data_IF_642698702620
#
_entry.id   IF_642698702620
#
_cell.length_a   1.000
_cell.length_b   1.000
_cell.length_c   1.000
_cell.angle_alpha   90.00
_cell.angle_beta   90.00
_cell.angle_gamma   90.00
#
_symmetry.space_group_name_H-M   'P 1'
#
loop_
_entity.id
_entity.type
_entity.pdbx_description
1 polymer ?
#
# COMPACT_ATOMS: atom_id res chain seq x y z
N UNK A 1 -39.06 0.88 32.49
CA UNK A 1 -39.91 1.08 33.31
C UNK A 1 -40.42 2.57 34.29
N UNK A 2 -40.55 4.03 34.06
CA UNK A 2 -41.30 4.66 34.08
C UNK A 2 -43.14 4.38 34.08
N UNK A 3 -43.91 4.47 35.33
CA UNK A 3 -44.69 4.01 35.26
C UNK A 3 -45.95 2.93 34.35
N UNK A 4 -45.07 1.76 34.40
CA UNK A 4 -45.95 0.59 34.25
C UNK A 4 -45.79 0.72 32.79
N UNK A 5 -44.95 1.47 32.11
CA UNK A 5 -45.16 1.06 30.47
C UNK A 5 -43.35 1.06 30.68
N UNK A 6 -43.10 0.05 29.20
CA UNK A 6 -41.90 -0.27 29.32
C UNK A 6 -42.17 0.63 27.98
N UNK A 7 -41.65 2.53 27.84
CA UNK A 7 -41.03 3.18 27.14
C UNK A 7 -40.19 2.38 26.57
N UNK A 8 -39.58 2.47 25.32
CA UNK A 8 -38.73 2.22 24.33
C UNK A 8 -37.74 2.80 25.02
N UNK A 9 -36.78 2.25 26.04
CA UNK A 9 -35.26 2.99 26.68
C UNK A 9 -34.48 3.28 25.40
N UNK A 10 -34.14 4.73 25.03
CA UNK A 10 -33.28 4.75 24.19
C UNK A 10 -32.07 3.93 23.25
N UNK A 11 -32.69 3.40 22.42
CA UNK A 11 -31.48 2.28 22.27
C UNK A 11 -30.29 2.81 22.53
N UNK A 12 -30.01 3.62 21.66
CA UNK A 12 -28.60 4.19 21.39
C UNK A 12 -27.60 4.67 22.87
N UNK A 13 -28.83 4.54 24.36
CA UNK A 13 -28.50 4.93 25.67
C UNK A 13 -28.70 4.42 26.86
N UNK A 14 -28.81 2.81 26.50
CA UNK A 14 -29.15 1.94 27.66
C UNK A 14 -28.55 1.04 28.25
N UNK A 15 -27.11 1.11 27.46
CA UNK A 15 -26.15 0.07 28.18
C UNK A 15 -25.85 -1.10 27.62
N UNK A 16 -27.52 -1.88 26.56
CA UNK A 16 -26.53 -2.87 26.01
C UNK A 16 -27.26 -2.89 24.51
N UNK A 17 -26.02 -3.69 24.11
CA UNK A 17 -26.21 -4.25 22.18
C UNK A 17 -27.74 -4.27 22.28
N UNK A 18 -28.58 -3.28 21.48
CA UNK A 18 -30.23 -3.46 20.91
C UNK A 18 -30.65 -2.97 20.15
N UNK A 19 -32.10 -2.68 19.48
CA UNK A 19 -32.15 -3.11 17.99
C UNK A 19 -31.38 -2.65 16.64
N UNK A 20 -30.94 -2.00 16.26
CA UNK A 20 -30.42 -2.04 14.61
C UNK A 20 -28.51 -1.24 15.38
N UNK A 21 -27.93 -1.75 16.55
CA UNK A 21 -27.01 -1.05 16.79
C UNK A 21 -25.70 -1.84 16.57
N UNK A 22 -24.48 -1.39 15.91
CA UNK A 22 -23.59 -2.23 15.79
C UNK A 22 -22.39 -2.73 17.01
N UNK A 23 -22.62 -1.73 17.98
CA UNK A 23 -21.98 -1.97 18.95
C UNK A 23 -22.60 -1.14 20.57
N UNK A 24 -22.66 -1.93 21.48
CA UNK A 24 -23.39 -1.01 22.88
C UNK A 24 -23.68 0.78 22.78
N UNK A 25 -24.53 0.79 22.62
CA UNK A 25 -25.36 2.40 22.55
C UNK A 25 -24.73 2.74 21.39
N UNK A 26 -24.26 2.37 20.62
CA UNK A 26 -24.07 3.40 18.97
C UNK A 26 -23.78 2.01 17.60
N UNK A 27 -24.01 3.06 17.02
CA UNK A 27 -24.19 2.84 15.35
C UNK A 27 -25.33 2.33 14.94
N UNK A 28 -25.20 1.71 13.55
CA UNK A 28 -26.52 1.63 12.94
C UNK A 28 -27.36 3.07 12.21
N UNK A 29 -28.89 2.85 11.85
CA UNK A 29 -29.16 3.83 11.22
C UNK A 29 -29.45 5.11 12.19
N UNK A 30 -30.04 4.71 13.48
CA UNK A 30 -30.67 5.16 14.55
C UNK A 30 -29.75 6.16 15.21
N UNK A 31 -28.61 5.78 15.83
CA UNK A 31 -27.52 6.12 16.70
C UNK A 31 -26.49 6.69 16.58
N UNK A 32 -25.67 7.50 17.49
CA UNK A 32 -24.32 8.41 16.94
C UNK A 32 -23.26 7.27 16.52
N UNK A 33 -22.58 7.39 15.51
CA UNK A 33 -21.37 6.35 14.90
C UNK A 33 -20.53 6.27 16.20
N UNK A 34 -19.92 4.91 16.23
CA UNK A 34 -19.37 4.29 17.04
C UNK A 34 -17.73 4.66 17.34
N UNK A 35 -17.22 4.42 18.16
CA UNK A 35 -15.77 5.39 18.50
C UNK A 35 -14.87 4.37 17.93
N UNK A 36 -13.40 4.51 17.50
CA UNK A 36 -12.63 3.56 17.26
C UNK A 36 -12.55 2.88 18.23
N UNK A 37 -12.32 1.56 17.49
CA UNK A 37 -12.07 -0.20 18.58
C UNK A 37 -13.75 -0.63 18.63
N UNK A 38 -14.86 -0.21 18.89
CA UNK A 38 -15.90 -1.00 18.89
C UNK A 38 -16.72 -1.08 17.50
N UNK A 39 -17.64 -2.20 17.52
CA UNK A 39 -17.78 -3.02 16.20
C UNK A 39 -18.51 -2.00 15.08
N UNK A 40 -18.44 -2.44 14.31
CA UNK A 40 -19.74 -2.19 13.05
C UNK A 40 -19.38 -3.19 11.81
N UNK A 41 -20.66 -2.61 10.51
CA UNK A 41 -20.84 -3.15 9.82
C UNK A 41 -20.53 -2.73 8.37
N UNK A 42 -20.63 -1.42 8.64
CA UNK A 42 -20.31 -0.36 7.51
C UNK A 42 -19.78 0.96 8.10
N UNK A 43 -19.51 1.77 6.89
CA UNK A 43 -18.72 3.13 7.21
C UNK A 43 -19.04 3.89 8.24
N UNK A 44 -20.61 4.11 7.78
CA UNK A 44 -21.31 5.07 8.67
C UNK A 44 -21.66 4.73 10.03
N UNK A 45 -21.64 3.00 10.78
CA UNK A 45 -21.15 3.06 12.13
C UNK A 45 -20.13 3.92 12.70
N UNK A 46 -18.92 4.02 12.10
CA UNK A 46 -17.93 4.57 12.79
C UNK A 46 -17.61 6.08 12.60
N UNK A 47 -17.06 6.50 13.63
CA UNK A 47 -16.49 8.38 13.71
C UNK A 47 -15.69 8.31 12.28
N UNK A 48 -15.28 7.04 12.00
CA UNK A 48 -13.97 7.11 10.89
C UNK A 48 -14.68 6.28 9.82
N UNK A 49 -13.96 5.07 9.86
CA UNK A 49 -13.41 3.99 8.79
C UNK A 49 -14.54 2.63 9.50
N UNK A 50 -14.82 1.64 8.95
CA UNK A 50 -14.99 0.46 9.14
C UNK A 50 -14.72 -0.75 8.42
N UNK A 51 -13.41 -1.28 9.71
CA UNK A 51 -12.49 -2.41 8.89
C UNK A 51 -13.07 -3.59 8.38
N UNK A 52 -13.52 -4.22 7.11
CA UNK A 52 -14.00 -4.70 6.32
C UNK A 52 -13.72 -6.21 7.14
N UNK A 53 -13.01 -6.49 7.55
CA UNK A 53 -12.79 -8.47 7.55
C UNK A 53 -12.75 -8.10 9.49
N UNK A 54 -12.21 -7.29 10.17
CA UNK A 54 -11.94 -7.16 11.49
C UNK A 54 -13.79 -6.72 12.06
N UNK A 55 -14.55 -5.75 10.87
CA UNK A 55 -15.85 -5.21 11.57
C UNK A 55 -16.06 -4.55 13.12
N UNK A 56 -14.33 -3.22 12.63
CA UNK A 56 -14.12 -3.11 14.17
C UNK A 56 -13.58 -1.58 13.37
N UNK A 57 -13.84 -0.07 14.43
CA UNK A 57 -13.89 0.68 13.75
C UNK A 57 -12.51 1.35 13.85
N UNK A 58 -11.53 2.21 12.93
CA UNK A 58 -10.31 2.83 12.77
C UNK A 58 -10.36 3.92 12.81
N UNK A 59 -8.97 4.41 12.97
CA UNK A 59 -9.06 5.55 12.95
C UNK A 59 -8.93 6.58 11.77
N UNK A 60 -8.13 5.20 10.64
CA UNK A 60 -7.28 5.58 9.37
C UNK A 60 -7.99 5.16 7.96
N UNK A 61 -8.10 5.37 7.28
CA UNK A 61 -8.36 4.38 5.74
C UNK A 61 -7.01 3.48 5.84
N UNK A 62 -5.80 3.59 6.19
CA UNK A 62 -4.89 2.96 5.93
C UNK A 62 -4.70 1.32 7.00
N UNK A 63 -6.38 1.44 7.77
CA UNK A 63 -5.77 0.11 8.41
C UNK A 63 -7.76 -0.39 8.20
N UNK A 64 -8.63 0.39 7.42
CA UNK A 64 -9.52 -0.37 6.97
C UNK A 64 -10.38 -1.31 5.95
N UNK A 65 -9.29 -2.32 5.78
CA UNK A 65 -9.36 -3.24 4.79
C UNK A 65 -9.76 -3.53 3.72
N UNK A 66 -9.92 -2.33 3.50
CA UNK A 66 -9.95 -1.90 1.59
C UNK A 66 -9.21 -0.85 1.10
N UNK A 67 -9.33 -1.15 -0.21
CA UNK A 67 -8.75 -0.09 -0.96
C UNK A 67 -9.66 1.40 -1.33
N UNK A 68 -9.26 2.17 -0.10
CA UNK A 68 -9.45 3.40 -0.24
C UNK A 68 -8.97 4.54 -0.12
N UNK A 69 -9.62 5.93 -0.08
CA UNK A 69 -9.27 7.22 -0.02
C UNK A 69 -7.80 7.47 -1.60
N UNK A 70 -7.04 7.27 -1.25
CA UNK A 70 -6.04 7.80 -2.12
C UNK A 70 -4.59 6.58 -2.05
N UNK A 71 -5.16 5.80 -1.47
CA UNK A 71 -4.25 4.53 -1.54
C UNK A 71 -3.63 3.51 -2.93
N UNK A 72 -2.83 3.35 -2.96
CA UNK A 72 -2.29 2.33 -4.14
C UNK A 72 -2.34 0.68 -4.07
N UNK A 73 -2.41 -0.22 -3.11
CA UNK A 73 -3.21 -0.75 -2.68
C UNK A 73 -3.87 -0.82 -1.26
N UNK A 74 -4.47 -2.13 -1.06
CA UNK A 74 -5.07 -1.92 0.43
C UNK A 74 -4.09 -1.53 1.98
N UNK A 75 -4.85 -0.58 2.44
CA UNK A 75 -4.29 -0.22 3.37
C UNK A 75 -2.51 0.56 3.33
N UNK A 76 -2.00 0.91 2.24
CA UNK A 76 -0.61 1.24 1.65
C UNK A 76 -0.58 2.44 0.35
N UNK A 77 0.34 2.74 0.50
CA UNK A 77 0.50 3.86 -0.77
C UNK A 77 -0.70 5.33 -0.21
N UNK A 78 -0.12 6.41 -1.57
CA UNK A 78 -0.46 7.30 -1.56
C UNK A 78 0.10 8.58 -0.25
N UNK A 79 -1.00 8.55 0.60
CA UNK A 79 -0.76 9.37 2.28
C UNK A 79 -0.94 8.15 3.52
N UNK A 80 -0.97 6.77 3.02
CA UNK A 80 -0.76 5.84 3.68
C UNK A 80 0.55 5.21 3.86
N UNK A 81 1.34 4.57 4.77
CA UNK A 81 2.74 4.27 5.04
C UNK A 81 3.01 3.47 3.32
N UNK A 82 4.43 3.04 3.12
CA UNK A 82 4.55 2.84 1.67
C UNK A 82 4.26 1.37 2.10
N UNK A 83 3.79 0.95 0.62
CA UNK A 83 3.04 -0.44 0.14
C UNK A 83 4.88 -1.30 0.24
N UNK A 84 4.43 -2.55 0.62
CA UNK A 84 5.63 -3.53 0.52
C UNK A 84 5.47 -4.55 -0.56
N UNK A 85 7.34 -5.42 -0.70
CA UNK A 85 7.01 -5.79 -2.55
C UNK A 85 5.36 -6.80 -2.72
N UNK A 86 5.75 -6.08 -4.26
CA UNK A 86 4.41 -7.07 -5.06
C UNK A 86 3.34 -6.29 -4.99
N UNK A 87 3.09 -4.90 -3.95
CA UNK A 87 1.65 -4.54 -3.87
C UNK A 87 1.98 -3.66 -5.00
N UNK A 88 1.00 -2.98 -5.59
CA UNK A 88 0.41 -1.76 -6.48
C UNK A 88 0.92 -0.82 -6.45
N UNK A 89 1.50 -0.12 -7.23
CA UNK A 89 2.30 1.47 -6.76
C UNK A 89 1.95 2.18 -8.01
N UNK A 90 1.82 3.59 -7.86
CA UNK A 90 1.75 4.71 -9.03
C UNK A 90 3.05 5.46 -8.89
N UNK A 91 3.98 5.48 -7.90
CA UNK A 91 5.21 5.99 -7.72
C UNK A 91 6.09 5.13 -6.79
N UNK A 92 7.59 6.23 -6.91
CA UNK A 92 8.45 5.48 -5.86
C UNK A 92 7.79 5.37 -4.08
N UNK A 93 7.11 6.86 -4.28
CA UNK A 93 6.47 6.95 -3.04
C UNK A 93 5.74 6.35 -2.08
N UNK A 94 5.19 5.98 -2.95
CA UNK A 94 3.90 4.27 -2.59
C UNK A 94 4.44 3.68 -2.07
N UNK A 95 5.83 3.00 -2.19
CA UNK A 95 6.77 2.20 -1.69
C UNK A 95 7.47 2.53 -0.87
N UNK A 96 8.03 1.26 0.15
CA UNK A 96 8.85 1.11 1.25
C UNK A 96 10.19 0.73 0.27
N UNK A 97 10.20 0.70 -1.21
CA UNK A 97 11.26 0.32 -1.82
C UNK A 97 11.10 1.78 -3.08
N UNK A 98 11.04 0.79 -3.95
CA UNK A 98 10.75 1.65 -5.23
C UNK A 98 9.91 0.90 -6.02
N UNK A 99 9.21 1.81 -7.08
CA UNK A 99 7.97 1.29 -7.78
C UNK A 99 8.43 0.81 -9.60
N UNK A 100 8.27 -0.53 -9.69
CA UNK A 100 8.60 -0.50 -11.18
C UNK A 100 7.78 0.10 -11.98
N UNK A 101 8.57 0.66 -13.37
CA UNK A 101 7.77 1.49 -13.97
C UNK A 101 6.68 0.64 -14.98
N UNK A 102 6.93 -0.48 -15.26
CA UNK A 102 6.18 -1.00 -16.15
C UNK A 102 5.14 -1.89 -15.40
N UNK A 103 5.28 -2.95 -14.26
CA UNK A 103 4.68 -3.44 -13.99
C UNK A 103 3.72 -3.08 -12.81
N UNK A 104 4.16 -1.77 -12.38
CA UNK A 104 3.46 -1.07 -11.66
C UNK A 104 3.21 -1.41 -9.88
N UNK A 105 4.20 -2.46 -9.68
CA UNK A 105 4.63 -2.89 -8.28
C UNK A 105 5.70 -2.81 -7.62
N UNK A 106 5.18 -2.25 -5.91
CA UNK A 106 6.63 -2.34 -5.44
C UNK A 106 7.45 -3.79 -5.59
N UNK A 107 8.78 -2.90 -5.64
CA UNK A 107 10.03 -3.60 -5.78
C UNK A 107 10.80 -3.63 -4.70
N UNK A 108 11.90 -4.22 -3.88
CA UNK A 108 12.87 -3.76 -3.15
C UNK A 108 14.01 -3.65 -3.29
N UNK A 109 14.46 -3.41 -4.58
CA UNK A 109 15.87 -2.65 -4.96
C UNK A 109 15.39 -1.82 -6.26
N UNK A 110 15.91 -0.81 -6.69
CA UNK A 110 16.29 -0.66 -7.46
C UNK A 110 16.82 -1.00 -8.57
N UNK A 111 17.31 -2.13 -8.70
CA UNK A 111 17.95 -2.89 -9.52
C UNK A 111 17.10 -3.98 -10.45
N UNK A 112 15.74 -3.35 -10.05
CA UNK A 112 14.61 -4.42 -10.47
C UNK A 112 13.49 -3.57 -10.87
N UNK A 113 13.52 -2.20 -10.60
CA UNK A 113 12.57 -1.31 -11.11
C UNK A 113 12.26 -0.84 -12.48
N UNK A 114 13.21 -1.49 -13.41
CA UNK A 114 13.02 -1.21 -14.75
C UNK A 114 13.44 0.68 -15.21
N UNK A 115 13.81 0.96 -14.02
CA UNK A 115 14.53 2.17 -14.52
C UNK A 115 16.03 2.47 -14.28
N UNK A 116 16.42 3.60 -14.87
CA UNK A 116 17.90 3.83 -14.44
C UNK A 116 18.45 4.51 -13.36
N UNK A 117 18.60 4.26 -11.80
CA UNK A 117 18.64 5.05 -11.40
C UNK A 117 20.00 5.20 -10.34
N UNK A 118 19.85 5.22 -9.29
CA UNK A 118 21.02 5.78 -7.98
C UNK A 118 22.06 4.71 -8.38
N UNK A 119 23.15 4.75 -9.31
CA UNK A 119 24.04 3.56 -8.70
C UNK A 119 24.00 2.59 -10.24
N UNK A 120 22.74 2.61 -11.17
CA UNK A 120 22.89 1.91 -12.23
C UNK A 120 23.96 2.48 -13.34
N UNK A 121 24.28 1.69 -14.28
CA UNK A 121 25.32 1.83 -15.49
C UNK A 121 24.35 1.86 -16.57
N UNK A 122 22.97 0.67 -16.65
CA UNK A 122 22.49 0.44 -17.51
C UNK A 122 20.77 0.39 -16.58
N UNK A 123 19.97 -0.18 -17.43
CA UNK A 123 18.45 -0.13 -16.54
C UNK A 123 18.92 -1.75 -15.58
N UNK A 124 18.61 -1.70 -14.58
CA UNK A 124 18.68 -2.65 -13.67
C UNK A 124 20.14 -3.35 -13.28
N UNK A 125 20.92 -2.51 -14.17
CA UNK A 125 22.29 -3.01 -13.95
C UNK A 125 23.51 -2.09 -13.31
N UNK A 126 24.66 -3.02 -13.66
CA UNK A 126 25.70 -2.26 -13.05
C UNK A 126 26.00 -1.42 -11.86
N UNK A 127 27.11 -0.88 -11.49
CA UNK A 127 27.64 -0.49 -10.23
C UNK A 127 27.27 -0.70 -9.02
N UNK A 128 26.11 -0.75 -8.18
CA UNK A 128 25.70 -1.60 -7.25
C UNK A 128 24.62 -2.73 -7.41
N UNK A 129 24.56 -2.78 -8.74
CA UNK A 129 23.51 -3.82 -9.23
C UNK A 129 24.36 -4.67 -9.85
N UNK A 130 23.88 -5.90 -10.73
CA UNK A 130 24.62 -7.37 -11.11
C UNK A 130 24.82 -6.27 -12.80
N UNK A 131 26.26 -6.70 -13.01
CA UNK A 131 26.58 -6.34 -14.32
C UNK A 131 25.97 -6.83 -15.16
N UNK A 132 25.95 -5.42 -16.50
CA UNK A 132 25.00 -5.44 -17.68
C UNK A 132 25.63 -6.27 -18.52
N UNK A 133 24.58 -7.13 -19.02
CA UNK A 133 24.45 -7.64 -20.28
C UNK A 133 23.72 -6.73 -21.88
N UNK A 134 23.99 -6.68 -22.48
CA UNK A 134 23.91 -5.99 -23.44
C UNK A 134 23.20 -4.58 -23.73
N UNK A 135 23.56 -4.60 -22.15
CA UNK A 135 23.15 -3.16 -22.10
C UNK A 135 24.07 -2.18 -21.86
N UNK A 136 23.54 -0.82 -21.50
CA UNK A 136 24.41 0.30 -21.27
C UNK A 136 25.78 0.17 -20.87
N UNK A 137 26.81 0.69 -21.21
CA UNK A 137 28.32 0.79 -20.58
C UNK A 137 29.07 2.18 -20.51
N UNK A 138 30.16 2.41 -19.49
CA UNK A 138 31.34 3.49 -19.93
C UNK A 138 32.42 2.88 -19.80
N UNK A 139 32.59 1.66 -18.98
CA UNK A 139 33.85 0.91 -18.55
C UNK A 139 33.76 -0.95 -18.89
N UNK A 140 34.85 -1.28 -19.31
CA UNK A 140 34.31 -2.94 -19.20
C UNK A 140 34.31 -3.78 -18.12
N UNK A 141 34.71 -3.02 -16.76
CA UNK A 141 34.54 -3.93 -15.52
C UNK A 141 32.98 -3.50 -15.54
N UNK A 142 32.13 -2.60 -15.90
CA UNK A 142 30.69 -3.09 -15.83
C UNK A 142 30.07 -3.95 -16.39
N UNK A 143 30.33 -4.44 -17.86
CA UNK A 143 29.50 -5.58 -18.69
C UNK A 143 30.41 -7.34 -18.07
N UNK A 144 29.49 -7.84 -17.83
CA UNK A 144 29.62 -9.45 -17.50
C UNK A 144 30.41 -10.14 -18.60
N UNK A 145 30.81 -9.47 -19.86
CA UNK A 145 31.66 -10.14 -20.66
C UNK A 145 32.48 -9.86 -20.42
N UNK A 146 32.78 -8.61 -19.31
CA UNK A 146 34.49 -7.70 -19.40
C UNK A 146 34.84 -7.08 -20.29
N UNK A 147 33.60 -6.79 -21.27
CA UNK A 147 33.95 -5.62 -22.80
C UNK A 147 32.81 -4.58 -23.11
N UNK A 148 33.36 -3.96 -22.84
CA UNK A 148 32.62 -2.73 -23.53
C UNK A 148 32.70 -1.92 -24.76
N UNK A 149 31.96 -1.56 -25.62
CA UNK A 149 31.87 -1.15 -27.32
C UNK A 149 32.31 0.83 -26.78
N UNK A 150 33.09 0.88 -25.93
CA UNK A 150 33.07 1.76 -25.71
C UNK A 150 33.19 3.06 -27.04
N UNK A 151 32.05 3.91 -27.43
CA UNK A 151 32.72 4.75 -28.57
C UNK A 151 32.19 4.84 -30.09
N UNK A 152 31.32 3.49 -30.33
CA UNK A 152 30.54 2.92 -31.12
C UNK A 152 28.62 2.85 -30.28
N UNK A 153 29.09 1.64 -29.99
CA UNK A 153 27.29 1.71 -29.39
C UNK A 153 26.99 1.57 -27.96
N UNK A 154 28.50 2.20 -27.02
CA UNK A 154 28.14 2.21 -25.46
C UNK A 154 27.61 1.45 -24.74
N UNK A 155 27.79 -0.03 -25.55
CA UNK A 155 26.80 -0.96 -24.66
C UNK A 155 27.68 -2.11 -24.62
N UNK A 156 26.96 -3.32 -23.56
CA UNK A 156 28.07 -4.52 -23.33
C UNK A 156 28.07 -5.52 -24.71
N UNK A 157 29.18 -5.74 -24.75
CA UNK A 157 29.22 -7.08 -26.50
C UNK A 157 29.52 -7.74 -25.74
N UNK A 158 29.36 -9.28 -26.32
CA UNK A 158 29.62 -10.70 -26.01
C UNK A 158 31.20 -10.79 -25.69
N UNK A 159 31.77 -11.83 -25.07
CA UNK A 159 33.32 -11.74 -25.14
C UNK A 159 33.57 -12.56 -26.76
N UNK A 160 34.88 -11.87 -26.78
CA UNK A 160 35.46 -12.72 -27.76
C UNK A 160 35.93 -14.10 -27.23
N UNK A 161 36.27 -15.01 -27.98
CA UNK A 161 36.44 -16.05 -27.99
C UNK A 161 38.33 -16.36 -27.83
#
# INVERSE_FOLDING_TARGET
CVGNVCEPVDACANQVKDGDETDVDCGGPDCDPCSDGEECEIDTDCVNFCAETSNVCVTSHCDDEKKSGDETDVDCGGSCPGCAAGKVCADDGDCTGFCAATALVCVVSHCDDEKQDEGETGVDCGGTCLLCIGDACTENNQCKSGSCDVGDTDKCIPATP
#
